data_IF_346434691990
#
_entry.id   IF_346434691990
#
_cell.length_a   1.000
_cell.length_b   1.000
_cell.length_c   1.000
_cell.angle_alpha   90.00
_cell.angle_beta   90.00
_cell.angle_gamma   90.00
#
_symmetry.space_group_name_H-M   'P 1'
#
loop_
_entity.id
_entity.type
_entity.pdbx_description
1 polymer ?
#
# COMPACT_ATOMS: atom_id res chain seq x y z
N UNK A 1 -52.43 -2.86 -49.08
CA UNK A 1 -52.22 -2.83 -47.73
C UNK A 1 -50.97 -3.16 -47.27
N UNK A 2 -49.87 -3.66 -47.79
CA UNK A 2 -48.76 -3.90 -47.60
C UNK A 2 -47.44 -2.87 -47.30
N UNK A 3 -47.82 -1.93 -47.68
CA UNK A 3 -46.72 -1.28 -47.52
C UNK A 3 -47.11 0.16 -46.44
N UNK A 4 -47.95 0.15 -45.57
CA UNK A 4 -48.06 1.22 -44.32
C UNK A 4 -47.09 0.39 -42.83
N UNK A 5 -46.97 -1.24 -43.00
CA UNK A 5 -46.93 -1.58 -41.99
C UNK A 5 -44.99 -1.58 -41.89
N UNK A 6 -44.41 -1.14 -42.90
CA UNK A 6 -42.52 -1.05 -42.59
C UNK A 6 -42.54 0.52 -41.96
N UNK A 7 -43.69 1.33 -42.48
CA UNK A 7 -43.32 3.09 -42.04
C UNK A 7 -43.48 2.68 -40.53
N UNK A 8 -44.37 2.09 -39.61
CA UNK A 8 -44.76 2.30 -38.61
C UNK A 8 -43.78 1.71 -37.30
N UNK A 9 -42.68 0.43 -38.18
CA UNK A 9 -41.69 0.17 -37.71
C UNK A 9 -40.61 0.82 -37.23
N UNK A 10 -40.47 1.75 -38.33
CA UNK A 10 -39.31 2.79 -38.89
C UNK A 10 -39.46 3.96 -38.08
N UNK A 11 -40.60 4.25 -37.20
CA UNK A 11 -40.89 4.94 -36.47
C UNK A 11 -40.96 4.91 -35.27
N UNK A 12 -40.70 3.78 -34.56
CA UNK A 12 -40.66 3.11 -33.19
C UNK A 12 -39.16 3.01 -32.82
N UNK A 13 -38.12 2.65 -33.44
CA UNK A 13 -36.39 3.06 -33.39
C UNK A 13 -35.64 4.38 -33.31
N UNK A 14 -36.41 5.44 -33.48
CA UNK A 14 -36.24 6.89 -33.26
C UNK A 14 -37.27 7.47 -31.95
N UNK A 15 -37.08 6.67 -31.24
CA UNK A 15 -37.98 7.08 -29.64
C UNK A 15 -37.54 6.62 -28.79
N UNK A 16 -36.05 5.84 -29.12
CA UNK A 16 -35.35 5.28 -27.62
C UNK A 16 -34.16 6.17 -27.66
N UNK A 17 -34.10 6.75 -26.04
CA UNK A 17 -33.28 7.87 -25.60
C UNK A 17 -31.68 6.74 -25.94
N UNK A 18 -30.80 7.19 -26.31
CA UNK A 18 -29.61 6.96 -26.37
C UNK A 18 -29.42 7.04 -24.65
N UNK A 19 -29.23 5.61 -24.12
CA UNK A 19 -28.75 5.65 -22.51
C UNK A 19 -27.11 5.82 -22.91
N UNK A 20 -27.03 7.39 -22.72
CA UNK A 20 -25.57 8.14 -23.05
C UNK A 20 -24.99 7.45 -21.24
N UNK A 21 -24.30 6.62 -21.69
CA UNK A 21 -23.51 6.19 -20.03
C UNK A 21 -23.03 7.46 -19.86
N UNK A 22 -23.35 8.07 -18.59
CA UNK A 22 -22.64 9.07 -18.12
C UNK A 22 -20.98 8.24 -17.36
N UNK A 23 -20.20 8.63 -18.40
CA UNK A 23 -18.68 8.37 -17.89
C UNK A 23 -18.70 8.96 -16.94
N UNK A 24 -18.40 8.45 -15.59
CA UNK A 24 -18.04 9.34 -14.36
C UNK A 24 -16.58 9.93 -14.19
N UNK A 25 -16.65 10.99 -14.76
CA UNK A 25 -15.55 11.89 -14.95
C UNK A 25 -14.80 11.81 -13.45
N UNK A 26 -14.19 11.41 -13.21
CA UNK A 26 -13.21 11.65 -12.07
C UNK A 26 -12.89 13.35 -12.06
N UNK A 27 -13.24 13.62 -11.01
CA UNK A 27 -12.41 15.51 -11.07
C UNK A 27 -11.04 15.30 -11.39
N UNK A 28 -11.03 16.01 -12.82
CA UNK A 28 -9.62 16.11 -13.26
C UNK A 28 -8.86 16.68 -11.95
N UNK A 29 -8.26 15.94 -11.82
CA UNK A 29 -6.65 16.40 -10.74
C UNK A 29 -5.50 16.65 -11.91
N UNK A 30 -5.43 17.87 -12.11
CA UNK A 30 -4.56 18.03 -12.75
C UNK A 30 -2.94 17.79 -13.27
N UNK A 31 -3.05 17.63 -11.33
CA UNK A 31 -1.38 17.00 -11.19
C UNK A 31 -1.09 15.24 -11.44
N UNK A 32 -2.45 14.55 -12.38
CA UNK A 32 -2.31 13.29 -12.05
C UNK A 32 -2.11 13.07 -13.85
N UNK A 33 -1.75 14.18 -14.92
CA UNK A 33 -1.14 13.84 -16.27
C UNK A 33 -0.58 13.21 -16.34
N UNK A 34 -0.30 11.91 -16.73
CA UNK A 34 1.04 11.12 -16.83
C UNK A 34 1.64 11.98 -17.95
N UNK A 35 2.73 12.25 -17.65
CA UNK A 35 3.93 12.53 -18.19
C UNK A 35 4.94 11.46 -18.01
N UNK A 36 5.75 11.39 -19.19
CA UNK A 36 7.28 10.47 -19.22
C UNK A 36 8.04 10.66 -18.06
N UNK A 37 7.57 11.37 -16.91
CA UNK A 37 8.77 11.27 -15.68
C UNK A 37 8.82 10.25 -15.33
N UNK A 38 10.06 9.92 -14.84
CA UNK A 38 10.62 8.25 -14.33
C UNK A 38 11.39 8.68 -13.02
N UNK A 39 11.42 7.71 -11.82
CA UNK A 39 12.16 7.51 -10.65
C UNK A 39 12.62 6.55 -10.86
N UNK A 40 14.34 6.57 -10.37
CA UNK A 40 14.91 4.54 -10.48
C UNK A 40 15.70 5.22 -8.92
N UNK A 41 16.10 4.36 -8.71
CA UNK A 41 17.35 3.83 -7.31
C UNK A 41 16.97 2.69 -7.06
N UNK A 42 17.55 2.95 -5.72
CA UNK A 42 18.06 1.72 -4.83
C UNK A 42 17.78 1.66 -3.37
N UNK A 43 17.60 0.87 -2.56
CA UNK A 43 17.35 1.27 -1.03
C UNK A 43 18.23 0.11 -0.01
N UNK A 44 18.80 0.95 0.86
CA UNK A 44 19.86 0.57 1.67
C UNK A 44 19.77 0.61 2.83
N UNK A 45 19.78 -0.31 3.49
CA UNK A 45 19.93 -0.30 5.15
C UNK A 45 21.45 0.78 6.04
N UNK A 46 20.72 1.60 6.39
CA UNK A 46 21.57 3.13 7.04
C UNK A 46 22.97 2.26 7.54
N UNK A 47 22.96 0.77 8.21
CA UNK A 47 23.80 0.30 8.87
C UNK A 47 24.80 -0.31 8.37
N UNK A 48 24.33 -1.52 7.66
CA UNK A 48 24.82 -2.76 6.94
C UNK A 48 25.28 -2.05 5.57
N UNK A 49 24.54 -1.04 4.78
CA UNK A 49 24.75 -0.58 3.87
C UNK A 49 24.46 -2.19 2.31
N UNK A 50 23.15 -2.92 2.98
CA UNK A 50 22.82 -3.57 2.28
C UNK A 50 21.80 -3.53 1.62
N UNK A 51 21.30 -3.67 0.40
CA UNK A 51 20.08 -3.27 -0.17
C UNK A 51 19.28 -3.90 0.37
N UNK A 52 17.78 -3.57 0.44
CA UNK A 52 16.66 -3.75 0.79
C UNK A 52 15.58 -4.69 -0.02
N UNK A 53 15.76 -5.67 -0.05
CA UNK A 53 14.35 -5.72 -1.29
C UNK A 53 12.79 -5.55 -0.72
N UNK A 54 11.75 -5.90 -1.12
CA UNK A 54 10.49 -5.41 -1.15
C UNK A 54 9.95 -4.46 -0.06
N UNK A 55 10.66 -3.32 -0.49
CA UNK A 55 10.22 -2.22 0.70
C UNK A 55 9.41 -1.43 -0.14
N UNK A 56 9.04 -0.41 0.14
CA UNK A 56 7.52 0.14 -0.82
C UNK A 56 8.34 1.44 -0.76
N UNK A 57 8.15 2.34 -2.27
CA UNK A 57 8.01 3.31 -2.49
C UNK A 57 6.46 4.13 -3.35
N UNK A 58 6.12 5.54 -2.67
CA UNK A 58 5.32 5.61 -3.10
C UNK A 58 5.05 7.61 -3.06
N UNK A 59 4.86 8.20 -3.96
CA UNK A 59 4.46 8.99 -4.27
C UNK A 59 3.04 9.39 -2.59
N UNK A 60 3.70 10.17 -1.79
CA UNK A 60 2.71 10.05 -0.81
C UNK A 60 1.44 11.55 -1.14
N UNK A 61 0.50 10.70 -0.90
CA UNK A 61 -0.89 11.42 -1.13
C UNK A 61 -1.16 10.97 -2.53
N UNK A 62 -0.74 10.11 -3.25
CA UNK A 62 -1.05 9.63 -4.73
C UNK A 62 -1.74 8.23 -4.15
N UNK A 63 -1.66 7.48 -5.74
CA UNK A 63 -1.77 5.93 -5.31
C UNK A 63 -0.88 5.76 -6.41
N UNK A 64 0.03 6.32 -6.47
CA UNK A 64 1.49 6.28 -7.03
C UNK A 64 2.46 5.15 -6.64
N UNK A 65 2.62 3.69 -6.60
CA UNK A 65 3.77 3.45 -6.17
C UNK A 65 4.16 2.15 -6.28
N UNK A 66 5.65 2.00 -6.15
CA UNK A 66 6.30 0.13 -6.03
C UNK A 66 6.94 -0.33 -5.07
N UNK A 67 7.29 -1.38 -5.17
CA UNK A 67 8.07 -1.85 -4.22
C UNK A 67 9.62 -2.73 -4.99
N UNK A 68 10.43 -2.19 -3.75
CA UNK A 68 11.84 -3.10 -4.17
C UNK A 68 11.92 -4.39 -4.70
N UNK A 69 12.79 -4.54 -5.91
CA UNK A 69 12.93 -6.02 -6.61
C UNK A 69 14.03 -6.70 -5.50
N UNK A 70 14.47 -7.89 -5.49
CA UNK A 70 15.14 -8.61 -4.82
C UNK A 70 16.67 -8.15 -4.83
N UNK A 71 16.88 -7.51 -5.25
CA UNK A 71 18.34 -6.76 -5.16
C UNK A 71 18.37 -5.45 -4.97
N UNK A 72 17.09 -5.37 -4.12
CA UNK A 72 16.73 -3.75 -3.82
C UNK A 72 16.56 -2.51 -4.64
N UNK A 73 16.02 -2.52 -5.84
CA UNK A 73 15.83 -1.59 -6.95
C UNK A 73 14.72 -1.47 -7.31
N UNK A 74 14.08 0.01 -7.32
CA UNK A 74 12.64 0.37 -7.76
C UNK A 74 13.01 1.01 -8.96
N UNK A 75 12.23 1.15 -9.57
CA UNK A 75 11.53 2.09 -10.62
C UNK A 75 10.33 2.61 -10.65
N UNK A 76 9.38 3.50 -10.80
CA UNK A 76 8.35 4.38 -10.86
C UNK A 76 8.50 5.41 -12.49
N UNK A 77 7.67 4.80 -13.37
CA UNK A 77 7.09 5.29 -14.74
C UNK A 77 6.11 5.79 -14.79
N UNK A 78 5.92 6.88 -15.94
CA UNK A 78 5.04 7.67 -16.44
C UNK A 78 4.52 8.31 -15.19
N UNK A 79 5.36 9.09 -14.60
CA UNK A 79 4.74 9.86 -13.15
C UNK A 79 3.83 11.54 -13.85
N UNK A 80 3.54 12.20 -13.22
CA UNK A 80 3.47 13.77 -13.52
C UNK A 80 4.30 14.00 -12.83
N UNK A 81 4.37 15.35 -14.02
CA UNK A 81 5.31 16.60 -13.53
C UNK A 81 4.72 17.17 -12.57
N UNK A 82 6.05 17.90 -11.78
CA UNK A 82 5.59 18.69 -9.90
C UNK A 82 6.06 18.19 -9.93
N UNK A 83 6.02 19.01 -8.13
CA UNK A 83 6.81 18.72 -6.92
C UNK A 83 5.75 17.59 -5.95
N UNK A 84 6.95 16.64 -5.56
CA UNK A 84 6.18 15.61 -4.86
C UNK A 84 6.83 15.00 -4.00
N UNK A 85 6.42 14.24 -2.90
CA UNK A 85 6.99 13.99 -1.91
C UNK A 85 7.16 12.70 -1.96
N UNK A 86 8.35 11.94 -2.64
CA UNK A 86 9.15 10.33 -2.33
C UNK A 86 8.82 9.90 -0.98
N UNK A 87 7.89 8.70 -0.45
CA UNK A 87 7.63 7.95 1.02
C UNK A 87 8.06 6.67 0.74
N UNK A 88 8.97 6.54 1.91
CA UNK A 88 9.97 4.92 1.56
C UNK A 88 9.13 4.49 2.84
N UNK A 89 8.83 3.48 3.07
CA UNK A 89 8.40 2.39 4.04
C UNK A 89 8.16 1.45 4.39
N UNK A 90 8.62 0.47 5.50
CA UNK A 90 8.55 -1.14 5.66
C UNK A 90 8.41 -1.03 7.11
N UNK A 91 7.39 -2.35 7.18
CA UNK A 91 7.45 -2.87 8.56
C UNK A 91 8.81 -3.01 9.09
N UNK A 92 9.12 -2.65 10.23
CA UNK A 92 10.66 -2.55 11.43
C UNK A 92 11.65 -1.29 10.81
N UNK A 93 11.32 -0.66 9.81
CA UNK A 93 12.08 0.25 9.39
C UNK A 93 11.50 1.59 9.75
N UNK A 94 12.05 3.40 10.01
CA UNK A 94 11.92 4.32 10.27
C UNK A 94 11.51 5.10 8.80
N UNK A 95 9.91 5.82 8.52
CA UNK A 95 9.89 5.69 7.44
C UNK A 95 10.55 7.26 6.69
N UNK A 96 11.19 7.26 5.82
CA UNK A 96 11.38 8.41 5.04
C UNK A 96 10.80 9.03 4.08
N UNK A 97 11.34 10.20 4.29
CA UNK A 97 10.38 11.41 2.97
C UNK A 97 11.30 11.97 2.03
N UNK A 98 11.21 12.35 0.88
CA UNK A 98 12.33 13.60 0.03
C UNK A 98 11.09 13.97 -0.71
N UNK A 99 11.78 15.05 -0.61
CA UNK A 99 10.92 16.00 -1.85
C UNK A 99 11.34 16.18 -2.94
N UNK A 100 11.00 15.58 -4.19
CA UNK A 100 11.18 15.22 -5.51
C UNK A 100 10.46 16.24 -6.44
N UNK A 101 11.46 17.15 -8.06
CA UNK A 101 10.83 17.53 -8.44
C UNK A 101 10.58 16.72 -9.57
N UNK A 102 9.81 16.73 -10.36
CA UNK A 102 9.63 16.10 -11.65
C UNK A 102 9.40 16.48 -12.16
N UNK A 103 10.40 16.00 -13.97
CA UNK A 103 10.38 17.00 -15.03
C UNK A 103 10.02 15.78 -16.12
N UNK A 104 9.17 16.13 -17.37
CA UNK A 104 8.72 15.38 -18.68
C UNK A 104 9.65 14.69 -19.08
N UNK A 105 9.78 13.68 -19.31
CA UNK A 105 11.11 13.16 -20.45
C UNK A 105 11.88 12.93 -19.66
N UNK A 106 12.04 13.46 -17.97
CA UNK A 106 13.33 12.92 -17.31
C UNK A 106 13.40 11.78 -16.40
N UNK A 107 14.27 11.52 -16.32
CA UNK A 107 14.59 10.18 -15.10
C UNK A 107 15.20 10.79 -13.93
N UNK A 108 14.79 10.47 -13.26
CA UNK A 108 15.27 11.11 -11.79
C UNK A 108 15.77 9.82 -10.83
N UNK A 109 17.07 10.18 -10.14
CA UNK A 109 17.82 9.17 -9.66
C UNK A 109 17.81 9.24 -8.19
N UNK A 110 17.13 8.59 -7.36
CA UNK A 110 17.13 8.85 -6.07
C UNK A 110 17.39 7.48 -5.20
N UNK A 111 18.61 7.75 -4.47
CA UNK A 111 18.78 6.36 -3.70
C UNK A 111 18.43 6.79 -2.18
N UNK A 112 17.70 5.86 -1.03
CA UNK A 112 17.50 6.08 0.12
C UNK A 112 18.47 5.00 0.74
N UNK A 113 18.75 5.58 2.47
CA UNK A 113 19.17 4.76 3.42
C UNK A 113 18.02 5.04 4.44
N UNK A 114 17.44 3.62 4.76
CA UNK A 114 16.91 3.42 5.91
C UNK A 114 17.09 2.84 7.08
N UNK A 115 16.73 3.47 8.23
CA UNK A 115 17.03 2.47 9.49
C UNK A 115 15.97 1.62 10.11
N UNK A 116 16.03 0.70 10.59
CA UNK A 116 15.33 -0.14 11.67
C UNK A 116 14.82 0.53 12.55
N UNK A 117 13.21 0.85 12.75
CA UNK A 117 12.68 1.34 14.11
C UNK A 117 12.83 0.31 14.76
N UNK A 118 13.27 -0.01 16.15
CA UNK A 118 13.56 -1.25 17.17
C UNK A 118 12.23 -0.62 18.18
N UNK A 119 11.68 0.51 17.88
CA UNK A 119 10.77 0.50 18.62
C UNK A 119 8.99 0.30 18.39
N UNK A 120 9.14 -0.20 17.14
CA UNK A 120 7.77 -0.91 15.69
C UNK A 120 8.07 -2.10 16.07
N UNK A 121 9.16 -2.94 16.48
CA UNK A 121 9.23 -4.50 16.60
C UNK A 121 8.75 -4.53 18.14
N UNK A 122 9.26 -3.41 19.29
CA UNK A 122 8.61 -4.14 21.05
C UNK A 122 7.03 -3.68 20.92
N UNK A 123 6.78 -3.46 19.90
CA UNK A 123 5.15 -2.80 20.30
C UNK A 123 4.31 -4.44 19.77
N UNK A 124 4.72 -5.75 19.07
CA UNK A 124 4.34 -7.10 19.23
C UNK A 124 4.92 -7.52 20.92
N UNK A 125 4.68 -7.28 21.70
CA UNK A 125 4.35 -7.99 23.24
C UNK A 125 2.73 -8.58 23.08
N UNK A 126 3.03 -9.58 22.56
CA UNK A 126 1.88 -11.01 22.59
C UNK A 126 1.97 -10.87 23.79
N UNK A 127 1.09 -10.62 24.66
CA UNK A 127 0.54 -11.09 26.19
C UNK A 127 -0.09 -12.07 26.20
N UNK A 128 0.46 -12.94 25.61
CA UNK A 128 0.43 -14.83 26.50
C UNK A 128 0.02 -14.51 27.73
N UNK A 129 -1.54 -14.26 27.81
CA UNK A 129 -2.01 -14.19 29.28
C UNK A 129 -2.11 -15.57 29.82
N UNK A 130 -1.09 -15.95 30.15
CA UNK A 130 -0.94 -17.12 31.07
C UNK A 130 -1.31 -16.64 32.33
N UNK A 131 -2.87 -17.01 32.31
CA UNK A 131 -3.64 -17.58 33.24
C UNK A 131 -2.67 -18.74 34.18
N UNK A 132 -1.73 -18.12 34.62
CA UNK A 132 -1.51 -19.47 36.37
C UNK A 132 -2.54 -19.46 36.96
N UNK A 133 -3.43 -20.80 36.87
CA UNK A 133 -3.77 -21.39 37.60
C UNK A 133 -3.10 -21.83 38.97
N UNK A 134 -3.19 -20.80 39.58
CA UNK A 134 -2.45 -20.93 40.87
C UNK A 134 -3.31 -22.39 41.48
N UNK A 135 -2.82 -23.79 41.18
CA UNK A 135 -3.17 -25.05 41.54
C UNK A 135 -2.69 -24.71 42.78
N UNK A 136 -4.15 -23.89 44.09
CA UNK A 136 -4.27 -24.60 45.38
C UNK A 136 -3.77 -25.50 45.77
N UNK A 137 -2.76 -26.17 46.09
CA UNK A 137 -2.51 -27.83 46.91
C UNK A 137 -3.67 -27.30 48.41
N UNK A 138 -5.08 -28.20 48.13
CA UNK A 138 -5.44 -28.16 49.20
C UNK A 138 -4.70 -29.47 50.35
N UNK A 139 -4.69 -29.10 51.77
CA UNK A 139 -3.95 -29.37 52.62
C UNK A 139 -4.58 -30.94 52.84
N UNK A 140 -3.92 -32.44 52.29
CA UNK A 140 -4.56 -33.56 52.79
C UNK A 140 -4.20 -34.09 53.69
N UNK A 141 -5.56 -33.89 55.45
CA UNK A 141 -4.84 -34.31 56.29
C UNK A 141 -5.02 -35.52 56.23
N UNK A 142 -3.85 -36.09 57.07
CA UNK A 142 -3.64 -37.74 56.81
C UNK A 142 -3.91 -37.80 58.08
N UNK A 143 -5.25 -38.62 58.65
CA UNK A 143 -5.81 -39.06 59.62
C UNK A 143 -5.13 -40.31 60.31
N UNK A 144 -3.53 -40.18 60.65
CA UNK A 144 -3.11 -41.24 61.66
C UNK A 144 -4.23 -41.75 63.03
N UNK A 145 -4.61 -43.18 62.67
CA UNK A 145 -5.24 -43.71 63.65
C UNK A 145 -4.42 -44.39 63.98
N UNK A 146 -4.17 -44.28 65.73
CA UNK A 146 -3.30 -45.00 65.98
C UNK A 146 -4.33 -45.93 66.77
N UNK A 147 -3.78 -47.65 66.64
CA UNK A 147 -4.55 -48.76 67.35
C UNK A 147 -3.50 -49.28 68.19
N UNK A 148 -3.90 -49.16 69.42
CA UNK A 148 -3.53 -49.66 70.57
C UNK A 148 -4.22 -51.12 70.61
#
# INVERSE_FOLDING_TARGET
MKKYIFSLVCLCCALLPALEGQAHEYPNHPELRKSDANIVGHILDKNTKEHLPYITVALKGTTIGTVTDATGHYFLKNLPEGNFVLEVSSVGYKTVRRNVTLKKGRTLEEDFEIEEDAVALDGVVVSANRNETTRRLAPTLVNVVDLK
#
